data_IF_037635159598
#
_entry.id   IF_037635159598
#
_cell.length_a   1.000
_cell.length_b   1.000
_cell.length_c   1.000
_cell.angle_alpha   90.00
_cell.angle_beta   90.00
_cell.angle_gamma   90.00
#
_symmetry.space_group_name_H-M   'P 1'
#
loop_
_entity.id
_entity.type
_entity.pdbx_description
1 polymer ?
#
# COMPACT_ATOMS: atom_id res chain seq x y z
N UNK A 1 23.89 -0.29 27.58
CA UNK A 1 23.69 -1.78 26.81
C UNK A 1 22.39 -1.70 26.31
N UNK A 2 21.29 -1.12 27.54
CA UNK A 2 19.56 -1.12 27.48
C UNK A 2 19.06 -0.34 26.05
N UNK A 3 19.81 1.42 26.32
CA UNK A 3 19.39 2.03 25.08
C UNK A 3 19.33 1.86 23.88
N UNK A 4 20.41 0.72 23.42
CA UNK A 4 20.69 0.07 21.75
C UNK A 4 19.85 -1.09 21.79
N UNK A 5 19.18 -1.89 22.59
CA UNK A 5 18.58 -2.56 22.48
C UNK A 5 17.31 -2.23 22.27
N UNK A 6 16.50 -1.09 22.81
CA UNK A 6 15.50 -0.07 22.55
C UNK A 6 15.15 0.21 21.40
N UNK A 7 16.46 0.41 20.62
CA UNK A 7 16.82 1.39 19.53
C UNK A 7 16.63 0.45 18.54
N UNK A 8 17.24 -0.58 18.30
CA UNK A 8 17.16 -1.96 17.63
C UNK A 8 15.37 -2.23 17.59
N UNK A 9 15.08 -2.50 18.60
CA UNK A 9 13.41 -3.01 18.85
C UNK A 9 12.62 -1.94 18.20
N UNK A 10 12.65 -0.59 18.35
CA UNK A 10 11.56 0.68 17.73
C UNK A 10 11.97 0.66 16.26
N UNK A 11 13.62 0.56 15.36
CA UNK A 11 13.80 0.30 14.20
C UNK A 11 12.86 -0.53 14.19
N UNK A 12 12.84 -1.73 14.07
CA UNK A 12 12.29 -3.11 13.70
C UNK A 12 10.46 -3.18 14.00
N UNK A 13 10.39 -2.30 14.66
CA UNK A 13 8.96 -2.62 14.61
C UNK A 13 8.39 -0.98 13.71
N UNK A 14 9.25 0.33 13.32
CA UNK A 14 8.84 0.80 12.69
C UNK A 14 8.79 0.05 11.09
N UNK A 15 9.77 -0.54 11.12
CA UNK A 15 9.41 -1.26 9.48
C UNK A 15 8.64 -2.18 9.39
N UNK A 16 8.23 -2.77 10.92
CA UNK A 16 7.14 -3.48 10.57
C UNK A 16 6.04 -2.91 9.98
N UNK A 17 5.34 -1.69 10.45
CA UNK A 17 4.33 -0.57 10.62
C UNK A 17 4.42 0.05 9.22
N UNK A 18 5.68 -0.26 8.53
CA UNK A 18 6.19 0.60 7.40
C UNK A 18 5.58 -0.49 5.98
N UNK A 19 5.49 -1.79 6.18
CA UNK A 19 4.92 -3.06 5.52
C UNK A 19 3.91 -3.48 5.94
N UNK A 20 3.04 -2.59 6.65
CA UNK A 20 1.93 -2.92 7.14
C UNK A 20 0.60 -3.27 6.06
N UNK A 21 0.28 -4.00 5.69
CA UNK A 21 -1.07 -3.93 4.64
C UNK A 21 -2.70 -3.32 5.45
N UNK A 22 -3.42 -3.19 4.56
CA UNK A 22 -4.71 -2.70 4.93
C UNK A 22 -5.27 -3.80 5.21
N UNK A 23 -6.38 -3.72 5.50
CA UNK A 23 -7.82 -4.60 5.99
C UNK A 23 -8.27 -4.81 4.32
N UNK A 24 -8.76 -5.91 4.30
CA UNK A 24 -9.35 -6.14 2.68
C UNK A 24 -10.63 -4.94 2.74
N UNK A 25 -11.67 -4.79 3.99
CA UNK A 25 -12.56 -4.42 3.94
C UNK A 25 -12.34 -2.34 3.39
N UNK A 26 -11.31 -2.20 3.69
CA UNK A 26 -11.03 -0.79 3.99
C UNK A 26 -10.35 -0.75 2.66
N UNK A 27 -9.37 -1.39 1.98
CA UNK A 27 -9.47 -1.39 0.15
C UNK A 27 -10.68 -1.50 -0.55
N UNK A 28 -11.33 -2.01 -0.07
CA UNK A 28 -12.60 -1.74 -0.77
C UNK A 28 -13.46 -0.64 -0.90
N UNK A 29 -13.50 -0.29 0.46
CA UNK A 29 -13.84 1.55 0.54
C UNK A 29 -13.38 2.01 0.29
N UNK A 30 -11.50 2.43 -0.12
CA UNK A 30 -10.94 3.24 -0.83
C UNK A 30 -11.33 3.09 -2.35
N UNK A 31 -11.50 1.48 -2.94
CA UNK A 31 -11.80 1.40 -4.36
C UNK A 31 -13.23 1.77 -5.01
N UNK A 32 -14.16 1.98 -4.07
CA UNK A 32 -15.37 2.47 -4.13
C UNK A 32 -15.37 3.85 -4.15
N UNK A 33 -14.62 4.87 -3.23
CA UNK A 33 -14.60 5.77 -3.18
C UNK A 33 -13.67 6.44 -4.72
N UNK A 34 -12.92 5.21 -5.39
CA UNK A 34 -12.18 5.67 -6.66
C UNK A 34 -13.16 5.69 -7.88
N UNK A 35 -14.28 5.00 -7.58
CA UNK A 35 -15.40 4.79 -8.39
C UNK A 35 -16.37 6.64 -8.69
N UNK A 36 -16.42 6.54 -7.11
CA UNK A 36 -17.20 7.66 -7.10
C UNK A 36 -16.65 8.98 -7.54
N UNK A 37 -15.18 9.30 -7.27
CA UNK A 37 -14.24 10.25 -7.94
C UNK A 37 -14.15 10.37 -9.31
N UNK A 38 -14.23 9.35 -10.20
CA UNK A 38 -14.00 8.89 -11.38
C UNK A 38 -15.43 8.89 -12.52
N UNK A 39 -15.44 9.31 -13.52
CA UNK A 39 -16.40 9.41 -14.73
C UNK A 39 -16.57 7.87 -14.49
N UNK A 40 -18.46 7.22 -14.89
CA UNK A 40 -18.43 6.30 -15.40
C UNK A 40 -18.42 6.37 -16.56
N UNK A 41 -17.81 4.66 -17.02
CA UNK A 41 -17.75 4.51 -18.30
C UNK A 41 -18.98 3.55 -18.34
N UNK A 42 -19.91 3.05 -17.57
CA UNK A 42 -20.89 2.24 -18.20
C UNK A 42 -21.97 2.32 -16.93
N UNK A 43 -22.95 2.03 -17.06
CA UNK A 43 -24.08 1.54 -16.15
C UNK A 43 -23.90 0.67 -15.26
N UNK A 44 -23.00 0.51 -14.34
CA UNK A 44 -22.45 -0.48 -13.90
C UNK A 44 -23.48 -0.81 -12.46
N UNK A 45 -23.90 -2.18 -12.52
CA UNK A 45 -24.96 -2.00 -10.91
C UNK A 45 -24.01 -1.67 -9.63
N UNK A 46 -24.76 -1.64 -8.21
CA UNK A 46 -24.25 -1.78 -7.29
C UNK A 46 -23.59 -2.88 -7.08
N UNK A 47 -24.24 -3.87 -7.32
CA UNK A 47 -23.58 -5.42 -7.26
C UNK A 47 -22.14 -5.34 -8.24
N UNK A 48 -22.47 -4.77 -9.53
CA UNK A 48 -21.20 -4.81 -10.17
C UNK A 48 -20.10 -4.30 -9.54
N UNK A 49 -20.18 -3.07 -9.00
CA UNK A 49 -19.05 -2.07 -8.20
C UNK A 49 -18.68 -2.62 -7.13
N UNK A 50 -19.57 -3.93 -6.48
CA UNK A 50 -19.01 -4.05 -4.86
C UNK A 50 -18.01 -5.35 -5.33
N UNK A 51 -18.71 -6.31 -6.60
CA UNK A 51 -17.69 -7.30 -6.71
C UNK A 51 -16.61 -6.54 -7.39
N UNK A 52 -16.59 -5.57 -7.94
CA UNK A 52 -15.17 -5.20 -8.72
C UNK A 52 -14.50 -4.66 -7.88
N UNK A 53 -15.04 -3.79 -6.63
CA UNK A 53 -14.21 -3.39 -5.44
C UNK A 53 -13.34 -4.73 -4.67
N UNK A 54 -14.38 -5.51 -4.34
CA UNK A 54 -13.40 -7.07 -3.87
C UNK A 54 -12.45 -7.56 -4.62
N UNK A 55 -12.66 -7.74 -5.78
CA UNK A 55 -11.31 -8.41 -6.92
C UNK A 55 -10.47 -7.02 -6.86
N UNK A 56 -10.54 -6.14 -6.76
CA UNK A 56 -9.26 -4.93 -6.46
C UNK A 56 -8.68 -5.36 -5.82
N UNK A 57 -9.45 -5.44 -4.27
CA UNK A 57 -8.98 -5.33 -3.02
C UNK A 57 -7.86 -6.24 -3.04
N UNK A 58 -8.93 -7.67 -3.50
CA UNK A 58 -7.43 -9.13 -3.46
C UNK A 58 -6.69 -9.16 -4.14
N UNK A 59 -6.67 -8.34 -5.09
CA UNK A 59 -5.05 -7.68 -5.89
C UNK A 59 -4.20 -7.38 -5.56
N UNK A 60 -4.51 -6.12 -4.65
CA UNK A 60 -3.99 -5.12 -3.88
C UNK A 60 -3.76 -5.09 -2.43
N UNK A 61 -4.01 -6.42 -2.27
CA UNK A 61 -3.89 -6.53 -0.39
C UNK A 61 -2.55 -6.84 -0.37
N UNK A 62 -1.22 -7.01 -1.10
CA UNK A 62 -0.01 -6.62 -0.50
C UNK A 62 0.49 -6.23 -0.42
N UNK A 63 -0.25 -4.85 -0.75
CA UNK A 63 -0.03 -3.55 -0.63
C UNK A 63 0.39 -2.58 0.74
N UNK A 64 1.31 -2.01 1.02
CA UNK A 64 1.60 -1.54 2.39
C UNK A 64 0.52 -0.32 2.56
N UNK A 65 -0.12 -0.17 3.67
CA UNK A 65 -1.75 0.58 3.72
C UNK A 65 -1.60 1.93 2.99
N UNK A 66 -0.69 2.54 3.80
CA UNK A 66 -0.35 3.84 3.20
C UNK A 66 -0.28 4.09 1.84
N UNK A 67 0.59 3.65 1.59
CA UNK A 67 1.39 3.37 0.16
C UNK A 67 -0.03 3.52 -1.00
N UNK A 68 -0.56 2.24 -0.72
CA UNK A 68 -2.48 1.98 -1.64
C UNK A 68 -3.17 3.58 -1.25
N UNK A 69 -3.56 3.84 -0.11
CA UNK A 69 -4.57 4.74 0.16
C UNK A 69 -3.62 6.06 -0.53
N UNK A 70 -3.11 6.44 -0.09
CA UNK A 70 -2.02 7.36 -1.35
C UNK A 70 -1.82 7.26 -3.20
N UNK A 71 -2.36 6.41 -3.11
CA UNK A 71 -2.30 6.09 -4.57
C UNK A 71 -3.72 6.43 -5.05
N UNK A 72 -4.66 5.81 -4.37
CA UNK A 72 -6.05 5.49 -4.84
C UNK A 72 -6.31 7.09 -4.65
N UNK A 73 -5.80 8.29 -3.69
CA UNK A 73 -6.45 9.55 -3.09
C UNK A 73 -5.81 10.37 -4.55
N UNK A 74 -4.57 10.32 -5.09
CA UNK A 74 -3.80 10.48 -6.13
C UNK A 74 -4.90 10.69 -7.24
N UNK A 75 -5.21 9.45 -7.82
CA UNK A 75 -6.19 8.46 -8.83
C UNK A 75 -7.43 9.84 -8.49
N UNK A 76 -8.04 9.79 -7.54
CA UNK A 76 -8.91 10.76 -7.19
C UNK A 76 -8.85 11.93 -7.66
N UNK A 77 -8.01 12.36 -7.58
CA UNK A 77 -7.35 13.90 -8.11
C UNK A 77 -7.34 14.50 -9.10
N UNK A 78 -6.45 13.13 -9.67
CA UNK A 78 -5.87 12.88 -11.27
C UNK A 78 -6.25 12.81 -12.33
N UNK A 79 -7.13 11.64 -12.35
CA UNK A 79 -7.96 10.83 -13.56
C UNK A 79 -9.21 11.12 -13.46
N UNK A 80 -9.37 11.24 -14.72
CA UNK A 80 -11.01 10.92 -15.30
C UNK A 80 -12.01 9.76 -15.31
N UNK A 81 -10.93 8.66 -15.68
CA UNK A 81 -11.57 7.32 -15.74
C UNK A 81 -11.16 6.44 -14.61
N UNK A 82 -12.25 5.02 -14.23
CA UNK A 82 -11.77 4.33 -13.17
C UNK A 82 -10.47 3.50 -13.68
N UNK A 83 -9.41 3.77 -12.79
CA UNK A 83 -8.42 2.93 -13.45
C UNK A 83 -8.28 1.67 -13.32
N UNK A 84 -7.35 1.03 -14.33
CA UNK A 84 -7.02 -0.50 -14.66
C UNK A 84 -6.47 -1.24 -12.99
N UNK A 85 -5.79 -2.15 -13.17
CA UNK A 85 -4.92 -2.60 -12.28
C UNK A 85 -3.30 -1.57 -12.69
N UNK A 86 -3.22 -1.97 -13.65
CA UNK A 86 -1.79 -1.58 -13.92
C UNK A 86 -1.89 -0.63 -13.83
N UNK A 87 -2.61 0.75 -14.04
CA UNK A 87 -3.00 2.32 -13.67
C UNK A 87 -2.29 2.20 -12.22
N UNK A 88 -2.66 1.29 -11.31
CA UNK A 88 -2.97 1.67 -9.91
C UNK A 88 -1.68 1.29 -9.59
N UNK A 89 -0.79 0.20 -9.88
CA UNK A 89 0.29 0.09 -10.22
C UNK A 89 1.24 1.09 -10.34
N UNK A 90 1.27 1.88 -11.29
CA UNK A 90 2.00 2.58 -11.57
C UNK A 90 2.19 3.89 -10.34
N UNK A 91 1.16 4.02 -9.78
CA UNK A 91 1.59 5.01 -8.96
C UNK A 91 2.47 4.37 -7.50
N UNK A 92 1.50 3.28 -7.67
CA UNK A 92 2.08 2.19 -6.48
C UNK A 92 3.78 2.10 -6.39
N UNK A 93 3.92 1.25 -7.37
CA UNK A 93 5.19 0.73 -7.85
C UNK A 93 6.89 1.80 -7.68
N UNK A 94 7.05 2.65 -7.79
CA UNK A 94 8.05 3.65 -7.55
C UNK A 94 8.23 3.73 -5.73
N UNK A 95 7.15 4.09 -4.88
CA UNK A 95 7.12 4.02 -3.39
C UNK A 95 7.09 2.70 -3.14
N UNK A 96 6.98 1.76 -3.04
CA UNK A 96 6.78 0.43 -3.03
C UNK A 96 8.07 0.11 -2.97
N UNK A 97 9.15 -0.13 -4.44
CA UNK A 97 10.19 -0.24 -4.56
C UNK A 97 11.25 0.68 -3.67
N UNK A 98 10.99 1.75 -3.60
CA UNK A 98 12.02 2.46 -2.68
C UNK A 98 12.02 1.97 -1.00
N UNK A 99 10.73 1.69 -0.24
CA UNK A 99 10.39 1.16 0.71
C UNK A 99 10.86 0.48 0.89
N UNK A 100 11.15 -1.03 0.01
CA UNK A 100 11.05 -2.19 0.34
C UNK A 100 12.69 -2.16 0.50
N UNK A 101 13.77 -1.02 -0.71
CA UNK A 101 15.01 -1.17 -0.48
C UNK A 101 15.89 -0.29 0.87
N UNK A 102 14.61 0.23 1.24
CA UNK A 102 15.15 1.22 2.90
C UNK A 102 14.95 -0.06 3.70
N UNK A 103 13.99 -0.92 4.03
CA UNK A 103 13.73 -2.15 4.53
C UNK A 103 14.42 -2.98 4.31
N UNK A 104 15.09 -3.43 3.34
CA UNK A 104 16.13 -3.90 3.40
C UNK A 104 17.73 -3.66 3.34
N UNK A 105 17.79 -2.47 3.59
CA UNK A 105 18.73 -1.45 3.84
C UNK A 105 19.53 -1.75 5.10
N UNK A 106 18.33 -1.27 5.80
CA UNK A 106 18.33 -0.86 7.28
C UNK A 106 18.56 -2.82 7.89
N UNK A 107 17.65 -3.52 7.45
CA UNK A 107 17.77 -5.21 7.83
C UNK A 107 18.88 -5.78 7.44
N UNK A 108 19.62 -5.76 6.71
CA UNK A 108 21.04 -6.13 6.40
C UNK A 108 21.72 -5.40 7.64
N UNK A 109 21.85 -3.98 7.46
CA UNK A 109 22.54 -3.00 8.60
C UNK A 109 22.77 -3.84 10.01
N UNK A 110 21.43 -4.07 10.20
CA UNK A 110 20.44 -4.38 11.80
C UNK A 110 21.72 -6.02 11.95
N UNK A 111 21.30 -6.62 10.50
CA UNK A 111 22.16 -7.97 11.01
C UNK A 111 23.69 -7.97 11.29
N UNK A 112 24.27 -6.82 10.08
CA UNK A 112 25.71 -6.81 10.39
C UNK A 112 26.41 -6.43 11.73
N UNK A 113 25.59 -5.25 11.88
CA UNK A 113 25.64 -4.78 13.63
C UNK A 113 25.46 -5.71 14.90
N UNK A 114 24.26 -7.29 14.64
CA UNK A 114 24.42 -8.27 15.30
C UNK A 114 25.66 -9.20 15.20
N UNK A 115 25.63 -9.45 14.01
CA UNK A 115 27.43 -10.27 13.49
C UNK A 115 28.73 -9.75 13.82
N UNK A 116 28.60 -8.31 14.21
CA UNK A 116 29.79 -7.86 14.71
C UNK A 116 30.26 -8.00 16.00
N UNK A 117 30.14 -9.04 16.29
CA UNK A 117 31.29 -9.21 17.63
C UNK A 117 32.31 -9.45 18.21
#
# INVERSE_FOLDING_TARGET
>A
AGSLARQKDLIIKTMQEAMTVADPKDIQDWIMEVMVCTAKQSALTERDMALKAKVYASKLSHIPADILRDACHKICLNSKFFPSLAEIYQYVEPKLYYRKSLVELISNKLIASIGDK
#
